data_IF_520172789082
#
_entry.id   IF_520172789082
#
_cell.length_a   1.000
_cell.length_b   1.000
_cell.length_c   1.000
_cell.angle_alpha   90.00
_cell.angle_beta   90.00
_cell.angle_gamma   90.00
#
_symmetry.space_group_name_H-M   'P 1'
#
loop_
_entity.id
_entity.type
_entity.pdbx_description
1 polymer ?
#
# COMPACT_ATOMS: atom_id res chain seq x y z
N UNK A 1 -4.58 12.16 -15.37
CA UNK A 1 -4.89 11.64 -13.69
C UNK A 1 -3.97 11.92 -12.47
N UNK A 2 -4.38 12.34 -11.59
CA UNK A 2 -3.09 12.83 -10.28
C UNK A 2 -2.55 11.62 -9.66
N UNK A 3 -1.82 11.41 -8.84
CA UNK A 3 -1.07 10.35 -7.91
C UNK A 3 -2.02 9.98 -7.29
N UNK A 4 -2.36 8.28 -6.41
CA UNK A 4 -3.21 8.47 -5.23
C UNK A 4 -2.02 8.32 -4.34
N UNK A 5 -2.55 8.30 -2.88
CA UNK A 5 -1.67 8.30 -2.08
C UNK A 5 -2.34 7.68 -0.82
N UNK A 6 -1.91 7.04 0.38
CA UNK A 6 -2.97 6.77 1.30
C UNK A 6 -1.92 6.75 2.39
N UNK A 7 -2.74 6.90 3.97
CA UNK A 7 -2.57 6.59 4.91
C UNK A 7 -2.40 5.44 5.93
N UNK A 8 -1.65 4.81 6.42
CA UNK A 8 -1.34 3.79 6.44
C UNK A 8 -2.35 3.73 8.00
N UNK A 9 -3.31 2.99 8.35
CA UNK A 9 -3.96 3.23 9.17
C UNK A 9 -3.73 3.02 10.84
N UNK A 10 -2.39 2.18 10.88
CA UNK A 10 -2.21 1.24 11.98
C UNK A 10 -1.23 2.71 12.24
N UNK A 11 -0.07 3.26 11.74
CA UNK A 11 1.12 3.99 11.93
C UNK A 11 0.48 5.59 11.58
N UNK A 12 -0.44 5.54 10.97
CA UNK A 12 -1.43 7.37 10.79
C UNK A 12 -0.26 7.71 9.77
N UNK A 13 1.19 7.58 8.99
CA UNK A 13 1.76 8.23 8.32
C UNK A 13 1.89 7.78 6.86
N UNK A 14 1.89 8.53 5.66
CA UNK A 14 1.51 8.39 4.46
C UNK A 14 2.46 7.43 4.02
N UNK A 15 2.16 6.41 2.96
CA UNK A 15 2.83 5.54 1.88
C UNK A 15 3.50 6.15 0.78
N UNK A 16 4.65 6.45 1.02
CA UNK A 16 5.52 7.75 0.25
C UNK A 16 5.49 6.90 -1.49
N UNK A 17 5.64 7.48 -2.40
CA UNK A 17 5.92 7.09 -3.57
C UNK A 17 6.64 8.18 -3.85
N UNK A 18 7.70 8.19 -4.79
CA UNK A 18 8.19 9.46 -6.28
C UNK A 18 8.04 8.94 -7.75
N UNK A 19 7.34 8.29 -7.61
CA UNK A 19 6.96 7.28 -9.13
C UNK A 19 7.58 6.72 -9.84
N UNK A 20 8.85 6.59 -9.11
CA UNK A 20 10.07 5.69 -9.71
C UNK A 20 10.38 4.80 -8.26
N UNK A 21 10.53 4.83 -7.53
CA UNK A 21 10.18 4.08 -6.04
C UNK A 21 9.26 4.48 -5.12
N UNK A 22 8.98 3.51 -4.13
CA UNK A 22 8.17 3.80 -3.09
C UNK A 22 8.79 2.69 -1.84
N UNK A 23 7.74 3.08 -0.78
CA UNK A 23 8.02 2.75 0.15
C UNK A 23 6.79 1.52 0.16
N UNK A 24 7.93 0.22 1.00
CA UNK A 24 6.83 -1.22 0.92
C UNK A 24 5.49 -0.58 1.86
N UNK A 25 4.34 -1.41 1.06
CA UNK A 25 3.21 -1.58 1.17
C UNK A 25 2.54 -2.79 1.04
N UNK A 26 1.48 -3.10 1.63
CA UNK A 26 0.46 -3.92 1.44
C UNK A 26 -0.59 -3.13 0.99
N UNK A 27 -1.25 -3.62 -0.30
CA UNK A 27 -2.61 -3.06 -0.50
C UNK A 27 -3.09 -4.02 -0.92
N UNK A 28 -5.16 -3.76 -0.61
CA UNK A 28 -6.10 -4.55 -0.82
C UNK A 28 -7.46 -4.05 -1.35
N UNK A 29 -7.61 -4.51 -2.57
CA UNK A 29 -9.58 -4.73 -2.93
C UNK A 29 -10.12 -4.55 -1.79
N UNK A 30 -10.82 -4.15 -1.19
CA UNK A 30 -12.09 -4.29 -0.24
C UNK A 30 -13.57 -4.16 -0.85
N UNK A 31 -14.62 -4.73 -0.87
CA UNK A 31 -15.73 -4.54 -0.78
C UNK A 31 -16.68 -5.37 0.23
N UNK A 32 -17.44 -4.29 0.66
CA UNK A 32 -18.57 -4.93 1.63
C UNK A 32 -17.32 -5.61 2.67
N UNK A 33 -16.26 -5.00 2.92
CA UNK A 33 -15.65 -5.72 4.42
C UNK A 33 -14.40 -7.05 4.18
N UNK A 34 -14.95 -7.61 2.63
CA UNK A 34 -14.17 -9.03 2.51
C UNK A 34 -13.11 -8.37 1.45
N UNK A 35 -11.82 -9.09 1.53
CA UNK A 35 -10.76 -8.42 0.34
C UNK A 35 -10.84 -9.87 -0.63
N UNK A 36 -11.29 -8.77 -1.70
CA UNK A 36 -11.15 -9.67 -3.03
C UNK A 36 -9.97 -9.71 -3.92
N UNK A 37 -8.58 -8.85 -3.61
CA UNK A 37 -7.47 -9.16 -4.55
C UNK A 37 -6.78 -8.11 -3.35
N UNK A 38 -5.57 -8.27 -3.31
CA UNK A 38 -4.23 -7.85 -2.63
C UNK A 38 -2.94 -7.81 -3.00
N UNK A 39 -2.01 -7.21 -2.95
CA UNK A 39 -0.69 -7.12 -3.97
C UNK A 39 0.40 -6.60 -2.46
N UNK A 40 1.57 -6.66 -2.60
CA UNK A 40 2.48 -6.58 -1.61
C UNK A 40 3.88 -5.98 -2.48
N UNK A 41 4.39 -4.80 -2.17
CA UNK A 41 5.78 -4.61 -3.24
C UNK A 41 5.85 -2.89 -2.52
N UNK A 42 6.53 -2.40 -3.70
CA UNK A 42 6.53 -0.89 -3.50
C UNK A 42 5.99 0.12 -3.91
N UNK A 43 5.03 1.04 -3.20
CA UNK A 43 4.42 1.78 -4.10
C UNK A 43 4.66 2.11 -4.71
N UNK A 44 3.45 2.47 -6.11
CA UNK A 44 3.50 3.32 -7.61
C UNK A 44 3.21 4.84 -7.71
N UNK A 45 2.34 5.05 -6.56
CA UNK A 45 1.99 6.21 -6.77
C UNK A 45 0.96 6.65 -7.02
N UNK A 46 0.00 5.27 -7.85
CA UNK A 46 -1.09 5.06 -8.61
C UNK A 46 -2.05 4.07 -7.80
N UNK A 47 -2.05 3.92 -6.67
CA UNK A 47 -2.92 2.96 -5.98
C UNK A 47 -2.51 1.17 -6.17
N UNK A 48 -1.31 1.23 -6.67
CA UNK A 48 -0.20 -0.28 -6.64
C UNK A 48 0.86 -0.92 -6.35
N UNK A 49 1.42 -1.93 -6.87
CA UNK A 49 2.91 -2.17 -6.56
C UNK A 49 3.82 -1.75 -7.67
N UNK A 50 4.44 -1.72 -7.67
CA UNK A 50 5.61 -1.93 -8.91
C UNK A 50 6.34 -3.45 -8.89
N UNK A 51 6.26 -3.88 -10.52
CA UNK A 51 6.81 -5.27 -10.78
C UNK A 51 7.98 -5.61 -10.34
N UNK A 52 8.40 -6.31 -9.58
CA UNK A 52 9.68 -6.63 -9.52
C UNK A 52 11.38 -6.63 -10.26
N UNK A 53 10.44 -7.07 -11.79
CA UNK A 53 11.47 -6.86 -12.99
C UNK A 53 11.77 -5.65 -13.01
N UNK A 54 10.91 -4.33 -13.31
CA UNK A 54 11.24 -2.96 -13.62
C UNK A 54 11.95 -2.25 -12.16
N UNK A 55 12.26 -2.53 -11.42
CA UNK A 55 13.41 -2.32 -10.55
C UNK A 55 14.77 -1.16 -11.02
N UNK A 56 14.98 0.03 -11.38
CA UNK A 56 16.48 0.56 -11.89
C UNK A 56 16.06 0.75 -13.31
N UNK A 57 15.14 0.11 -14.18
CA UNK A 57 14.59 0.49 -15.59
C UNK A 57 14.52 1.48 -15.21
N UNK A 58 14.69 2.90 -16.73
CA UNK A 58 14.20 4.20 -15.97
C UNK A 58 12.95 4.66 -15.83
N UNK A 59 12.53 5.57 -16.60
CA UNK A 59 11.10 5.91 -16.04
C UNK A 59 9.91 4.89 -16.40
N UNK A 60 9.82 3.91 -15.66
CA UNK A 60 8.81 2.97 -15.59
C UNK A 60 7.43 3.43 -14.55
N UNK A 61 6.52 4.69 -15.24
CA UNK A 61 4.93 4.97 -14.98
C UNK A 61 3.74 4.25 -15.60
N UNK A 62 3.56 3.28 -15.37
CA UNK A 62 2.27 3.37 -16.04
C UNK A 62 2.31 1.52 -15.69
N UNK A 63 1.08 0.99 -16.31
CA UNK A 63 0.68 -0.38 -16.71
C UNK A 63 1.74 -1.49 -16.81
N UNK A 64 3.04 -1.07 -17.93
CA UNK A 64 4.05 -2.01 -17.96
C UNK A 64 4.73 -2.39 -16.90
N UNK A 65 5.18 -0.93 -16.00
CA UNK A 65 6.07 -1.00 -14.19
C UNK A 65 4.98 -1.87 -13.31
N UNK A 66 3.88 -1.48 -13.26
CA UNK A 66 2.79 -2.17 -12.10
C UNK A 66 2.56 -3.49 -12.00
N UNK A 67 2.06 -4.26 -11.40
CA UNK A 67 0.80 -4.85 -11.29
C UNK A 67 -0.66 -4.57 -11.37
N UNK A 68 -1.31 -5.16 -11.79
CA UNK A 68 -2.90 -4.39 -12.41
C UNK A 68 -3.97 -5.52 -11.43
N UNK A 69 -4.44 -4.74 -10.82
CA UNK A 69 -5.70 -5.58 -10.61
C UNK A 69 -6.57 -6.21 -11.19
N UNK A 70 -6.94 -7.24 -10.61
CA UNK A 70 -7.58 -8.27 -11.71
C UNK A 70 -8.82 -8.95 -11.46
N UNK A 71 -8.91 -8.77 -10.00
CA UNK A 71 -10.20 -8.95 -9.60
C UNK A 71 -11.62 -7.61 -9.79
N UNK A 72 -11.84 -7.00 -10.27
CA UNK A 72 -12.37 -5.22 -10.95
C UNK A 72 -11.79 -4.30 -12.02
N UNK A 73 -11.98 -3.70 -12.66
CA UNK A 73 -11.66 -2.71 -13.14
C UNK A 73 -11.62 -1.53 -12.79
N UNK A 74 -10.31 -0.84 -13.17
CA UNK A 74 -9.90 0.69 -12.82
C UNK A 74 -10.87 1.88 -12.14
N UNK A 75 -11.32 1.44 -13.09
CA UNK A 75 -12.27 2.92 -13.16
C UNK A 75 -13.75 2.43 -11.69
N UNK A 76 -13.87 1.14 -11.39
CA UNK A 76 -15.08 0.16 -10.70
C UNK A 76 -14.26 0.55 -9.41
N UNK A 77 -12.89 0.04 -9.00
CA UNK A 77 -11.91 0.25 -7.90
C UNK A 77 -12.17 2.15 -7.57
N UNK A 78 -11.76 2.56 -8.37
CA UNK A 78 -11.99 4.13 -7.81
C UNK A 78 -13.45 4.74 -7.84
N UNK A 79 -14.34 4.28 -8.15
CA UNK A 79 -15.62 4.62 -8.02
C UNK A 79 -15.91 4.05 -6.80
N UNK A 80 -15.47 2.79 -6.05
CA UNK A 80 -15.64 1.86 -5.17
C UNK A 80 -14.91 2.45 -3.89
N UNK A 81 -13.52 2.99 -3.83
CA UNK A 81 -12.53 3.76 -3.24
C UNK A 81 -13.50 5.01 -2.65
N UNK A 82 -14.29 6.06 -3.96
CA UNK A 82 -14.31 7.36 -3.15
C UNK A 82 -15.89 7.07 -3.41
N UNK A 83 -16.57 6.08 -3.01
CA UNK A 83 -18.41 5.77 -2.41
C UNK A 83 -18.48 6.08 -0.98
N UNK A 84 -17.67 6.63 0.12
CA UNK A 84 -18.16 7.17 0.76
C UNK A 84 -18.29 5.97 2.33
N UNK A 85 -17.96 4.85 1.44
CA UNK A 85 -17.91 3.58 2.54
C UNK A 85 -16.56 3.17 3.18
N UNK A 86 -16.43 3.16 4.66
CA UNK A 86 -15.33 2.88 5.00
C UNK A 86 -15.11 1.18 5.18
N UNK A 87 -15.97 0.15 4.61
CA UNK A 87 -15.26 -1.03 3.90
C UNK A 87 -15.62 -1.53 2.55
N UNK A 88 -15.33 -0.28 1.18
CA UNK A 88 -15.10 -0.70 0.19
C UNK A 88 -13.93 0.29 -0.69
N UNK A 89 -13.06 0.04 -0.93
CA UNK A 89 -12.42 0.59 -1.98
C UNK A 89 -10.92 -0.22 -1.11
N UNK A 90 -9.50 0.54 -1.08
CA UNK A 90 -8.48 0.48 -1.38
C UNK A 90 -7.68 0.59 0.06
N UNK A 91 -7.97 -0.80 0.67
CA UNK A 91 -7.27 -0.65 2.19
C UNK A 91 -5.26 -0.49 1.91
N UNK A 92 -4.41 0.40 2.57
CA UNK A 92 -3.15 0.36 2.37
C UNK A 92 -2.23 0.64 3.44
N UNK A 93 -1.24 -0.81 3.92
CA UNK A 93 -0.67 -0.74 4.92
C UNK A 93 0.90 -0.56 5.09
N UNK A 94 1.92 0.00 5.53
CA UNK A 94 3.27 -0.16 5.57
C UNK A 94 3.31 -2.04 5.45
N UNK A 95 4.15 -2.55 5.11
CA UNK A 95 3.86 -4.06 5.16
C UNK A 95 5.07 -4.02 6.44
N UNK A 96 5.19 -3.61 7.06
CA UNK A 96 5.56 -3.80 8.75
C UNK A 96 4.35 -3.03 9.91
N UNK A 97 3.46 -2.91 9.06
CA UNK A 97 2.49 -2.42 9.98
C UNK A 97 1.21 -3.38 10.19
N UNK A 98 0.79 -4.29 9.08
CA UNK A 98 0.16 -4.89 8.77
C UNK A 98 0.32 -6.16 9.64
N UNK A 99 -0.83 -6.92 10.33
CA UNK A 99 -0.77 -8.01 11.16
C UNK A 99 -1.14 -9.44 10.85
N UNK A 100 -1.61 -8.85 9.95
CA UNK A 100 -2.07 -10.18 8.89
C UNK A 100 -3.37 -10.41 9.15
N UNK A 101 -4.57 -9.60 9.69
CA UNK A 101 -6.11 -9.84 9.49
C UNK A 101 -6.27 -9.84 8.21
N UNK A 102 -7.48 -10.42 7.66
CA UNK A 102 -7.76 -10.27 6.27
C UNK A 102 -9.56 -10.09 6.75
N UNK A 103 -10.28 -10.42 8.05
CA UNK A 103 -11.40 -10.46 7.98
C UNK A 103 -11.79 -8.87 8.55
N UNK A 104 -11.18 -8.24 8.70
CA UNK A 104 -11.42 -6.87 9.68
C UNK A 104 -11.20 -5.35 8.97
N UNK A 105 -10.78 -5.69 7.27
CA UNK A 105 -9.89 -4.82 6.65
C UNK A 105 -10.63 -3.85 6.76
N UNK A 106 -10.35 -2.35 7.14
CA UNK A 106 -10.87 -0.89 6.40
C UNK A 106 -10.43 -0.24 5.43
N UNK A 107 -10.46 0.46 5.01
CA UNK A 107 -9.94 0.90 3.50
C UNK A 107 -9.58 2.15 4.64
N UNK A 108 -8.00 2.86 3.65
CA UNK A 108 -7.32 3.81 4.01
C UNK A 108 -8.08 4.60 3.59
N UNK A 109 -7.40 6.15 4.25
CA UNK A 109 -7.78 7.47 4.33
C UNK A 109 -7.09 7.97 2.91
N UNK A 110 -7.41 8.63 1.89
CA UNK A 110 -6.65 9.42 1.18
C UNK A 110 -5.77 10.43 1.87
N UNK A 111 -4.26 10.26 1.23
CA UNK A 111 -3.12 11.20 2.08
C UNK A 111 -3.42 12.80 1.24
N UNK A 112 -3.90 13.90 1.76
CA UNK A 112 -3.96 15.00 0.86
C UNK A 112 -2.69 15.59 0.37
N UNK A 113 -1.88 15.10 1.36
CA UNK A 113 -0.69 15.73 0.27
C UNK A 113 -0.06 14.79 -0.81
N UNK A 114 -0.42 13.99 -1.46
CA UNK A 114 -0.48 13.21 -2.25
C UNK A 114 0.37 12.18 -2.57
N UNK A 115 1.33 11.53 -0.86
CA UNK A 115 2.53 10.64 -1.66
C UNK A 115 3.52 11.82 -1.24
N UNK A 116 3.31 13.45 -1.62
CA UNK A 116 4.43 13.80 -1.98
C UNK A 116 5.11 14.79 -0.47
N UNK A 117 5.82 14.10 0.22
CA UNK A 117 6.68 14.51 1.64
C UNK A 117 7.76 14.11 1.37
N UNK A 118 8.74 14.91 2.63
CA UNK A 118 9.79 14.04 2.82
C UNK A 118 10.03 12.24 3.59
N UNK A 119 10.80 11.58 2.75
CA UNK A 119 10.47 10.04 3.18
C UNK A 119 11.53 9.81 4.18
N UNK A 120 10.85 9.78 5.33
CA UNK A 120 11.72 9.82 6.69
C UNK A 120 12.10 8.20 7.06
N UNK A 121 12.56 8.00 6.68
CA UNK A 121 12.93 6.53 7.04
C UNK A 121 12.86 6.49 8.13
N UNK A 122 12.75 5.32 9.21
CA UNK A 122 12.61 5.10 10.64
C UNK A 122 14.26 5.19 10.70
N UNK A 123 14.72 6.49 11.41
CA UNK A 123 15.95 6.38 11.50
C UNK A 123 15.98 5.30 12.79
N UNK A 124 16.71 4.60 13.32
CA UNK A 124 16.97 3.91 14.19
C UNK A 124 17.37 4.42 15.21
N UNK A 125 16.26 4.51 16.32
CA UNK A 125 16.40 5.14 17.47
C UNK A 125 16.19 6.54 17.66
N UNK A 126 14.85 6.58 18.59
CA UNK A 126 14.56 6.62 19.76
C UNK A 126 12.95 7.14 20.07
N UNK A 127 12.45 6.23 20.21
CA UNK A 127 11.47 5.67 21.16
C UNK A 127 11.70 6.18 22.17
N UNK A 128 11.05 7.69 22.48
CA UNK A 128 10.91 8.05 24.59
C UNK A 128 10.20 7.28 24.99
N UNK A 129 10.32 6.57 25.45
CA UNK A 129 9.58 5.32 26.62
C UNK A 129 9.20 4.20 25.70
N UNK A 130 10.51 3.50 25.49
CA UNK A 130 10.63 2.07 26.00
C UNK A 130 10.16 1.27 26.01
N UNK A 131 9.22 0.76 24.74
CA UNK A 131 9.10 -0.96 24.39
C UNK A 131 9.62 -1.22 23.44
N UNK A 132 11.20 -2.49 23.28
CA UNK A 132 11.50 -3.25 21.86
C UNK A 132 10.65 -3.77 21.32
N UNK A 133 9.79 -3.41 20.01
CA UNK A 133 9.55 -4.49 19.73
C UNK A 133 10.52 -5.06 18.54
N UNK A 134 10.66 -6.62 18.90
CA UNK A 134 11.02 -7.77 18.42
C UNK A 134 10.83 -7.87 17.64
N UNK A 135 11.35 -7.04 16.30
CA UNK A 135 10.68 -7.83 14.78
C UNK A 135 11.36 -8.98 14.16
N UNK A 136 10.16 -10.00 14.62
CA UNK A 136 10.86 -11.61 14.23
C UNK A 136 10.25 -10.95 12.58
N UNK A 137 11.45 -11.55 11.91
CA UNK A 137 11.19 -12.18 10.31
C UNK A 137 10.45 -13.11 10.33
N UNK A 138 9.30 -13.05 8.87
CA UNK A 138 8.23 -13.42 9.44
C UNK A 138 7.52 -13.92 7.97
N UNK A 139 7.45 -14.77 6.78
CA UNK A 139 6.90 -14.88 5.85
C UNK A 139 7.48 -14.85 4.46
N UNK A 140 8.04 -16.07 4.13
CA UNK A 140 7.90 -16.12 2.57
C UNK A 140 6.42 -16.11 2.01
N UNK A 141 6.30 -15.76 0.74
CA UNK A 141 4.88 -16.27 0.28
C UNK A 141 5.19 -17.39 -0.32
N UNK A 142 4.11 -17.87 -0.38
CA UNK A 142 3.37 -19.20 -0.56
C UNK A 142 3.62 -19.48 -2.28
N UNK A 143 4.68 -20.05 -2.72
CA UNK A 143 4.85 -20.63 -3.91
C UNK A 143 3.59 -20.73 -4.77
N UNK A 144 3.88 -20.42 -6.49
CA UNK A 144 2.28 -20.45 -6.78
C UNK A 144 2.54 -21.42 -7.27
N UNK A 145 2.21 -22.84 -7.13
CA UNK A 145 2.06 -23.80 -7.81
C UNK A 145 1.73 -24.33 -9.61
#
# INVERSE_FOLDING_TARGET
MGCVSYICPECEHPICSDSFSGEHCILMLVKEGVVLEWMQGQYDSYGRVFKVETKGLGPHCGDEASYLWTAMDWGDIVSLHYNGCSYSGIAAYHSGCFDGDMENVTVSNDDPEQGWGEYQFPTEGTHGHGTTVKVKPKWTQPEVV
#
